data_IF_548441012008
#
_entry.id   IF_548441012008
#
_cell.length_a   1.000
_cell.length_b   1.000
_cell.length_c   1.000
_cell.angle_alpha   90.00
_cell.angle_beta   90.00
_cell.angle_gamma   90.00
#
_symmetry.space_group_name_H-M   'P 1'
#
loop_
_entity.id
_entity.type
_entity.pdbx_description
1 polymer ?
#
# COMPACT_ATOMS: atom_id res chain seq x y z
N UNK A 1 35.18 9.66 56.23
CA UNK A 1 33.93 9.19 57.59
C UNK A 1 32.75 9.97 56.94
N UNK A 2 31.73 9.27 55.51
CA UNK A 2 30.42 8.96 55.51
C UNK A 2 29.57 9.50 56.15
N UNK A 3 28.91 10.09 54.78
CA UNK A 3 27.39 10.55 54.82
C UNK A 3 26.48 9.53 54.32
N UNK A 4 25.01 9.21 54.92
CA UNK A 4 24.72 8.30 54.27
C UNK A 4 23.61 8.07 52.83
N UNK A 5 23.52 7.78 51.74
CA UNK A 5 22.78 7.88 51.11
C UNK A 5 21.30 7.04 51.73
N UNK A 6 19.89 7.56 51.46
CA UNK A 6 18.78 7.39 51.76
C UNK A 6 18.26 7.29 50.38
N UNK A 7 17.48 6.01 50.02
CA UNK A 7 16.86 5.87 49.04
C UNK A 7 15.50 6.39 49.06
N UNK A 8 15.02 7.21 48.57
CA UNK A 8 13.28 7.66 48.52
C UNK A 8 12.75 6.17 47.75
N UNK A 9 11.94 5.29 48.26
CA UNK A 9 11.39 4.23 47.90
C UNK A 9 9.93 5.38 47.60
N UNK A 10 9.53 5.31 46.58
CA UNK A 10 7.92 5.57 45.68
C UNK A 10 6.99 4.37 45.63
N UNK A 11 6.27 4.70 46.51
CA UNK A 11 5.35 3.66 46.44
C UNK A 11 3.78 4.41 46.00
N UNK A 12 3.31 3.99 44.80
CA UNK A 12 2.40 4.61 44.16
C UNK A 12 1.44 3.55 44.66
N UNK A 13 0.19 4.08 45.36
CA UNK A 13 -0.33 3.43 45.64
C UNK A 13 -2.01 3.19 44.37
N UNK A 14 -2.24 2.27 43.93
CA UNK A 14 -3.05 2.30 42.92
C UNK A 14 -4.50 2.18 43.36
N UNK A 15 -4.95 3.39 43.27
CA UNK A 15 -6.60 3.62 43.47
C UNK A 15 -7.22 3.12 42.10
N UNK A 16 -8.09 1.76 42.46
CA UNK A 16 -8.95 1.52 41.63
C UNK A 16 -9.89 2.29 41.32
N UNK A 17 -10.58 3.27 40.70
CA UNK A 17 -11.39 4.07 40.47
C UNK A 17 -12.36 3.23 39.61
N UNK A 18 -13.06 2.08 39.92
CA UNK A 18 -14.18 1.28 38.93
C UNK A 18 -15.14 2.63 38.76
N UNK A 19 -15.26 3.25 37.30
CA UNK A 19 -15.82 4.11 36.62
C UNK A 19 -17.20 3.35 36.34
N UNK A 20 -18.16 2.92 36.47
CA UNK A 20 -19.00 1.99 35.34
C UNK A 20 -18.92 3.07 34.04
N UNK A 21 -18.67 3.47 33.19
CA UNK A 21 -19.28 3.85 31.91
C UNK A 21 -20.66 2.66 31.48
N UNK A 22 -21.24 3.86 31.92
CA UNK A 22 -22.80 3.88 30.92
C UNK A 22 -21.82 3.98 29.65
N UNK A 23 -22.28 2.81 29.08
CA UNK A 23 -22.03 2.98 26.97
C UNK A 23 -23.11 3.97 27.00
N UNK A 24 -22.88 5.30 25.77
CA UNK A 24 -23.22 6.24 25.43
C UNK A 24 -24.46 6.06 24.55
N UNK A 25 -25.52 5.59 24.06
CA UNK A 25 -26.34 5.03 23.12
C UNK A 25 -26.31 6.52 21.90
N UNK A 26 -25.87 7.52 22.42
CA UNK A 26 -25.54 8.84 21.54
C UNK A 26 -25.29 8.26 19.96
N UNK A 27 -25.15 8.73 18.65
CA UNK A 27 -25.01 8.49 17.76
C UNK A 27 -23.53 8.95 17.61
N UNK A 28 -22.40 8.50 17.48
CA UNK A 28 -21.32 9.61 16.72
C UNK A 28 -21.74 10.19 15.79
N UNK A 29 -20.92 11.38 16.17
CA UNK A 29 -21.85 12.40 14.84
C UNK A 29 -21.08 12.25 13.49
N UNK A 30 -21.47 12.11 12.36
CA UNK A 30 -20.84 12.09 11.01
C UNK A 30 -19.70 12.48 11.28
N UNK A 31 -19.55 13.48 11.41
CA UNK A 31 -17.71 14.00 11.54
C UNK A 31 -16.87 13.99 12.39
N UNK A 32 -17.41 12.84 13.02
CA UNK A 32 -16.30 12.32 14.29
C UNK A 32 -16.25 10.66 14.04
N UNK A 33 -16.88 10.20 13.07
CA UNK A 33 -16.93 8.72 12.46
C UNK A 33 -15.54 8.82 11.06
N UNK A 34 -15.81 10.41 10.68
CA UNK A 34 -15.23 10.47 9.20
C UNK A 34 -13.64 10.65 10.08
N UNK A 35 -13.91 11.49 10.66
CA UNK A 35 -12.40 11.83 11.07
C UNK A 35 -11.68 10.64 11.57
N UNK A 36 -12.71 9.82 12.57
CA UNK A 36 -12.14 8.60 13.13
C UNK A 36 -11.63 7.77 12.05
N UNK A 37 -12.13 7.69 10.83
CA UNK A 37 -11.82 6.88 9.64
C UNK A 37 -10.47 7.18 8.96
N UNK A 38 -10.42 8.58 8.67
CA UNK A 38 -9.54 9.21 8.58
C UNK A 38 -7.93 9.41 8.80
N UNK A 39 -8.50 9.54 10.50
CA UNK A 39 -7.10 9.35 10.84
C UNK A 39 -6.53 7.87 11.00
N UNK A 40 -6.95 6.98 11.14
CA UNK A 40 -6.65 5.40 11.06
C UNK A 40 -6.15 4.76 10.01
N UNK A 41 -6.52 5.28 8.81
CA UNK A 41 -5.75 5.30 7.68
C UNK A 41 -4.58 6.08 7.02
N UNK A 42 -4.05 6.97 7.66
CA UNK A 42 -2.82 8.15 7.43
C UNK A 42 -1.88 6.96 6.78
N UNK A 43 -0.63 7.98 6.36
CA UNK A 43 0.59 7.20 6.34
C UNK A 43 1.20 8.06 7.55
N UNK A 44 2.05 7.27 8.03
CA UNK A 44 2.76 8.02 9.17
C UNK A 44 4.12 7.41 8.61
N UNK A 45 4.96 8.73 9.15
CA UNK A 45 6.61 8.86 9.13
C UNK A 45 7.04 8.24 9.79
N UNK A 46 8.00 7.14 10.09
CA UNK A 46 8.62 6.69 10.99
C UNK A 46 10.34 7.57 10.91
N UNK A 47 10.76 7.95 11.81
CA UNK A 47 11.87 8.39 11.90
C UNK A 47 13.17 7.56 12.24
N UNK A 48 14.23 7.83 11.45
CA UNK A 48 15.53 6.97 12.95
C UNK A 48 16.38 7.87 12.20
N UNK A 49 17.03 8.90 13.37
CA UNK A 49 18.19 9.59 13.67
C UNK A 49 17.81 10.75 13.04
N UNK A 50 16.35 11.55 12.61
CA UNK A 50 15.54 12.95 12.03
C UNK A 50 15.86 12.82 10.65
N UNK A 51 16.35 11.18 9.76
CA UNK A 51 15.93 10.97 8.63
C UNK A 51 14.51 10.09 8.63
N UNK A 52 12.97 9.99 7.73
CA UNK A 52 12.64 9.15 7.41
C UNK A 52 13.51 8.26 6.67
N UNK A 53 12.73 6.86 7.52
CA UNK A 53 13.45 5.91 7.23
C UNK A 53 12.15 4.80 6.74
N UNK A 54 11.21 5.02 6.96
CA UNK A 54 10.28 4.02 6.70
C UNK A 54 8.94 4.91 6.50
N UNK A 55 8.02 4.37 5.79
CA UNK A 55 6.41 4.96 5.88
C UNK A 55 5.55 4.09 6.25
N UNK A 56 4.63 4.05 7.19
CA UNK A 56 3.80 3.07 7.79
C UNK A 56 2.15 2.90 7.56
N UNK A 57 1.56 2.02 7.21
CA UNK A 57 0.06 2.83 6.97
C UNK A 57 -0.88 1.12 7.55
N UNK A 58 -1.61 1.27 8.71
CA UNK A 58 -2.81 0.21 8.96
C UNK A 58 -3.90 0.58 7.88
N UNK A 59 -4.11 -0.63 7.80
CA UNK A 59 -5.85 -0.94 7.17
C UNK A 59 -6.53 -1.79 7.79
N UNK A 60 -7.35 -1.47 9.39
CA UNK A 60 -7.70 -2.05 10.13
C UNK A 60 -8.74 -3.07 9.01
N UNK A 61 -9.70 -2.22 8.57
CA UNK A 61 -10.48 -3.12 8.00
C UNK A 61 -10.52 -3.94 7.32
N UNK A 62 -9.20 -4.51 6.80
CA UNK A 62 -8.38 -5.57 5.75
C UNK A 62 -7.46 -6.27 6.84
N UNK A 63 -7.41 -6.17 8.09
CA UNK A 63 -6.31 -6.36 8.80
C UNK A 63 -4.93 -6.87 8.23
N UNK A 64 -4.27 -5.80 7.46
CA UNK A 64 -2.95 -5.58 7.25
C UNK A 64 -2.73 -4.28 7.64
N UNK A 65 -1.60 -4.11 7.54
CA UNK A 65 -0.35 -3.01 7.44
C UNK A 65 0.64 -3.21 6.43
N UNK A 66 1.10 -1.59 6.03
CA UNK A 66 1.79 -1.59 4.43
C UNK A 66 2.99 -0.66 4.91
N UNK A 67 4.20 -1.64 4.94
CA UNK A 67 5.48 -0.79 5.07
C UNK A 67 6.05 -0.21 3.42
N UNK A 68 6.63 1.15 3.76
CA UNK A 68 6.63 1.90 2.20
C UNK A 68 8.22 2.24 2.54
N UNK A 69 9.21 1.86 1.62
CA UNK A 69 10.28 2.36 1.59
C UNK A 69 10.98 3.15 0.45
N UNK A 70 10.08 3.64 -0.72
CA UNK A 70 10.61 4.44 -1.90
C UNK A 70 10.56 3.75 -3.10
N UNK A 71 10.69 2.19 -2.89
CA UNK A 71 11.43 1.38 -3.79
C UNK A 71 10.20 0.22 -3.88
N UNK A 72 9.34 -0.44 -3.35
CA UNK A 72 8.75 -1.48 -3.07
C UNK A 72 7.16 -1.15 -1.89
N UNK A 73 6.93 -1.62 -1.69
CA UNK A 73 5.51 -1.60 -0.54
C UNK A 73 5.71 -3.43 -0.41
N UNK A 74 5.87 -3.50 1.51
CA UNK A 74 5.41 -4.77 1.81
C UNK A 74 4.36 -4.57 2.87
N UNK A 75 3.44 -5.87 2.28
CA UNK A 75 2.45 -5.59 3.04
C UNK A 75 2.27 -6.96 4.23
N UNK A 76 2.04 -6.54 5.44
CA UNK A 76 1.96 -7.57 6.43
C UNK A 76 0.21 -7.99 6.95
N UNK A 77 0.75 -8.52 7.33
CA UNK A 77 -0.84 -8.98 8.96
C UNK A 77 -0.32 -7.88 9.83
N UNK A 78 -1.32 -8.31 10.99
CA UNK A 78 -0.88 -7.43 11.45
C UNK A 78 -0.50 -8.00 13.09
N UNK A 79 -0.45 -8.62 12.99
CA UNK A 79 0.51 -10.02 13.56
C UNK A 79 2.28 -10.56 13.02
N UNK A 80 2.07 -9.55 11.98
CA UNK A 80 3.83 -10.32 11.39
C UNK A 80 3.69 -11.57 10.79
N UNK A 81 2.85 -11.99 10.61
CA UNK A 81 2.49 -13.70 10.64
C UNK A 81 2.79 -14.22 9.36
N UNK A 82 2.89 -13.00 8.25
CA UNK A 82 2.66 -13.45 6.59
C UNK A 82 2.88 -11.86 6.27
N UNK A 83 3.71 -11.55 5.39
CA UNK A 83 4.37 -10.60 3.97
C UNK A 83 3.85 -11.29 2.48
N UNK A 84 4.02 -9.99 1.92
CA UNK A 84 3.73 -10.11 0.60
C UNK A 84 4.62 -8.62 0.11
N UNK A 85 5.95 -8.58 -1.04
CA UNK A 85 6.60 -7.61 -1.10
C UNK A 85 5.88 -7.42 -2.52
N UNK A 86 5.72 -5.88 -2.92
CA UNK A 86 5.64 -5.36 -4.22
C UNK A 86 6.39 -4.86 -4.93
N UNK A 87 7.85 -4.83 -5.31
CA UNK A 87 8.53 -3.94 -5.81
C UNK A 87 8.99 -3.77 -7.95
N UNK A 88 8.21 -2.54 -8.19
CA UNK A 88 8.37 -2.27 -9.44
C UNK A 88 9.63 -1.70 -9.70
N UNK A 89 10.44 -3.04 -10.82
CA UNK A 89 11.46 -3.70 -10.97
C UNK A 89 11.74 -2.95 -12.63
N UNK A 90 10.54 -3.13 -13.03
CA UNK A 90 10.85 -2.67 -15.31
C UNK A 90 9.49 -2.09 -15.64
N UNK A 91 9.60 -1.59 -16.46
CA UNK A 91 8.85 -0.88 -17.28
C UNK A 91 9.05 -0.38 -18.61
N UNK A 92 8.07 -0.01 -19.43
CA UNK A 92 8.36 -0.05 -21.06
C UNK A 92 7.51 -0.65 -22.05
N UNK A 93 7.84 -0.70 -23.34
CA UNK A 93 7.57 -1.62 -24.12
C UNK A 93 7.93 -3.44 -24.01
N UNK A 94 7.09 -3.97 -24.58
CA UNK A 94 7.59 -5.57 -24.32
C UNK A 94 8.47 -6.12 -24.51
N UNK A 95 8.82 -5.52 -25.37
CA UNK A 95 10.60 -5.86 -25.85
C UNK A 95 11.55 -5.02 -25.42
N UNK A 96 11.44 -4.10 -24.73
CA UNK A 96 12.32 -2.84 -24.24
C UNK A 96 11.90 -2.40 -22.54
N UNK A 97 11.79 -3.16 -22.04
CA UNK A 97 11.80 -3.05 -20.43
C UNK A 97 12.66 -2.61 -19.61
N UNK A 98 12.93 -0.96 -19.25
CA UNK A 98 13.97 -0.39 -18.92
C UNK A 98 13.57 -0.47 -17.04
N UNK A 99 14.42 -0.89 -16.42
CA UNK A 99 14.67 -0.60 -14.95
C UNK A 99 13.76 0.82 -14.54
N UNK A 100 13.02 0.65 -13.68
CA UNK A 100 12.23 1.37 -12.79
C UNK A 100 13.49 2.47 -12.08
N UNK A 101 12.77 4.05 -11.81
CA UNK A 101 13.77 4.42 -11.33
C UNK A 101 13.73 4.55 -9.86
N UNK A 102 14.46 5.09 -9.30
CA UNK A 102 14.81 5.97 -7.63
C UNK A 102 13.69 6.34 -7.71
N UNK A 103 12.71 6.42 -6.71
CA UNK A 103 11.59 7.75 -6.48
C UNK A 103 12.46 8.69 -5.39
N UNK A 104 11.14 9.76 -5.84
CA UNK A 104 11.28 11.07 -5.20
C UNK A 104 9.67 10.55 -4.23
N UNK A 105 9.55 10.81 -2.72
CA UNK A 105 8.27 9.98 -2.49
C UNK A 105 7.61 11.26 -1.63
N UNK A 106 6.71 11.53 -2.00
CA UNK A 106 5.77 12.50 -1.71
C UNK A 106 4.24 12.05 -0.59
N UNK A 107 4.01 12.17 0.34
CA UNK A 107 3.04 11.96 1.39
C UNK A 107 2.03 13.41 1.36
N UNK A 108 0.57 12.58 1.67
CA UNK A 108 -0.83 13.64 1.46
C UNK A 108 -1.73 12.51 2.13
N UNK A 109 -1.74 12.96 3.50
CA UNK A 109 -2.97 12.04 4.41
C UNK A 109 -2.65 10.55 4.21
N UNK A 110 -3.51 10.09 3.62
CA UNK A 110 -3.51 8.52 3.67
C UNK A 110 -3.12 7.74 2.20
N UNK A 111 -2.50 9.00 1.39
CA UNK A 111 -1.71 8.84 0.03
C UNK A 111 -0.02 8.94 0.04
N UNK A 112 0.26 7.99 -0.90
CA UNK A 112 1.89 8.12 -0.89
C UNK A 112 2.30 8.03 -2.31
N UNK A 113 2.97 9.06 -2.96
CA UNK A 113 3.41 8.78 -4.28
C UNK A 113 4.77 8.48 -4.08
N UNK A 114 5.67 7.95 -5.49
CA UNK A 114 6.67 7.75 -5.79
C UNK A 114 6.86 8.07 -6.83
N UNK A 115 7.28 9.01 -7.26
CA UNK A 115 7.79 10.08 -8.55
C UNK A 115 8.85 9.87 -8.90
N UNK A 116 9.10 8.57 -9.94
CA UNK A 116 9.86 7.97 -10.89
C UNK A 116 10.41 8.53 -12.12
N UNK A 117 10.09 10.14 -11.92
CA UNK A 117 10.43 11.19 -13.20
C UNK A 117 9.87 10.60 -14.45
N UNK A 118 9.73 9.11 -15.27
CA UNK A 118 8.44 8.67 -16.17
C UNK A 118 7.65 8.84 -16.13
N UNK A 119 7.01 8.27 -14.86
CA UNK A 119 5.67 7.73 -14.58
C UNK A 119 5.82 8.26 -12.58
N UNK A 120 4.34 7.97 -12.18
CA UNK A 120 4.19 8.42 -10.97
C UNK A 120 3.23 6.81 -9.99
N UNK A 121 3.71 6.57 -9.40
CA UNK A 121 3.34 5.08 -8.79
C UNK A 121 2.65 5.75 -7.63
N UNK A 122 1.83 5.12 -7.24
CA UNK A 122 1.21 6.31 -5.73
C UNK A 122 0.62 5.04 -5.02
N UNK A 123 -0.08 5.19 -3.67
CA UNK A 123 -0.86 4.20 -2.97
C UNK A 123 -2.12 5.11 -2.23
N UNK A 124 -3.06 4.51 -2.31
CA UNK A 124 -4.14 5.29 -1.19
C UNK A 124 -4.52 4.25 -0.56
N UNK A 125 -4.47 4.22 0.89
CA UNK A 125 -4.77 3.42 2.11
C UNK A 125 -6.31 3.43 2.61
N UNK A 126 -7.32 3.14 1.82
CA UNK A 126 -8.49 3.22 1.56
C UNK A 126 -8.80 2.16 2.53
N UNK A 127 -10.83 2.09 2.95
CA UNK A 127 -11.01 1.53 3.88
C UNK A 127 -11.60 0.12 3.60
N UNK A 128 -11.86 0.29 2.20
CA UNK A 128 -11.74 -1.22 1.03
C UNK A 128 -10.64 -1.56 0.71
N UNK A 129 -9.20 -1.23 1.27
CA UNK A 129 -7.98 -1.73 0.83
C UNK A 129 -6.59 -0.80 0.79
N UNK A 130 -5.85 -1.22 -0.06
CA UNK A 130 -5.18 -0.81 -0.41
C UNK A 130 -4.75 -0.50 -2.13
N UNK A 131 -5.32 0.80 -2.73
CA UNK A 131 -5.04 1.15 -4.09
C UNK A 131 -4.30 1.19 -4.15
N UNK A 132 -3.27 1.01 -5.53
CA UNK A 132 -2.21 0.86 -6.03
C UNK A 132 -2.47 1.84 -7.38
N UNK A 133 -1.67 2.77 -7.93
CA UNK A 133 -2.26 3.21 -9.40
C UNK A 133 -0.49 4.11 -9.52
N UNK A 134 -0.73 3.98 -11.06
CA UNK A 134 0.52 4.62 -11.90
C UNK A 134 -0.39 5.56 -12.92
N UNK A 135 0.61 6.44 -12.68
CA UNK A 135 0.47 7.87 -13.71
C UNK A 135 1.08 7.76 -14.63
N UNK A 136 0.58 7.45 -15.87
CA UNK A 136 1.91 7.87 -17.14
C UNK A 136 1.76 9.18 -17.65
N UNK A 137 2.21 10.59 -17.40
CA UNK A 137 2.34 11.64 -18.34
C UNK A 137 2.33 11.58 -19.38
N UNK A 138 3.23 11.12 -20.30
CA UNK A 138 3.49 10.97 -22.06
C UNK A 138 4.33 9.24 -22.26
N UNK A 139 3.92 9.60 -23.72
CA UNK A 139 3.91 7.86 -23.90
C UNK A 139 5.63 7.73 -23.65
N UNK A 140 5.19 5.88 -22.95
CA UNK A 140 6.54 5.22 -22.95
C UNK A 140 7.09 3.78 -23.78
N UNK A 141 5.66 4.03 -24.34
CA UNK A 141 5.50 3.00 -25.54
C UNK A 141 4.40 3.10 -26.55
N UNK A 142 4.46 2.40 -27.86
CA UNK A 142 3.44 2.74 -28.62
C UNK A 142 1.88 1.80 -28.76
N UNK A 143 2.46 0.75 -28.54
CA UNK A 143 0.97 0.02 -28.56
C UNK A 143 0.71 -0.87 -27.13
N UNK A 144 1.29 -1.27 -26.32
CA UNK A 144 1.57 -1.67 -25.34
C UNK A 144 2.35 -1.04 -24.34
N UNK A 145 2.07 -1.07 -23.06
CA UNK A 145 2.82 -0.53 -22.17
C UNK A 145 2.78 -1.52 -21.16
N UNK A 146 3.81 -2.26 -20.23
CA UNK A 146 4.08 -3.24 -19.09
C UNK A 146 4.84 -2.47 -17.45
N UNK A 147 4.44 -2.57 -16.67
CA UNK A 147 4.86 -2.58 -15.43
C UNK A 147 5.26 -4.25 -14.99
N UNK A 148 6.52 -4.57 -14.62
CA UNK A 148 6.74 -5.35 -14.01
C UNK A 148 7.16 -5.63 -12.84
N UNK A 149 6.78 -6.50 -11.87
CA UNK A 149 6.87 -6.31 -10.26
C UNK A 149 8.11 -7.60 -9.91
N UNK A 150 8.51 -7.55 -8.92
CA UNK A 150 9.48 -8.76 -7.90
C UNK A 150 8.31 -8.85 -7.11
N UNK A 151 7.78 -9.96 -7.16
CA UNK A 151 6.98 -10.28 -5.60
C UNK A 151 7.89 -11.20 -4.80
N UNK A 152 7.76 -10.52 -3.01
CA UNK A 152 8.93 -11.87 -2.01
C UNK A 152 7.61 -11.89 -1.18
N UNK A 153 8.64 -12.39 -0.09
CA UNK A 153 7.54 -12.56 1.23
C UNK A 153 7.34 -14.32 0.92
N UNK A 154 6.23 -14.70 2.28
CA UNK A 154 5.90 -15.59 2.40
C UNK A 154 4.44 -16.23 1.95
N UNK A 155 3.82 -15.32 1.58
CA UNK A 155 2.31 -15.71 0.69
C UNK A 155 3.03 -16.26 -0.53
N UNK A 156 1.76 -16.92 -1.10
CA UNK A 156 1.80 -17.52 -2.40
C UNK A 156 1.42 -17.10 -3.63
N UNK A 157 1.75 -16.41 -4.53
CA UNK A 157 0.88 -15.73 -5.64
C UNK A 157 0.35 -17.01 -6.37
N UNK A 158 -1.16 -16.82 -6.88
CA UNK A 158 -1.69 -17.89 -7.45
C UNK A 158 -2.29 -17.22 -8.32
N UNK A 159 -2.19 -17.04 -10.28
CA UNK A 159 -3.44 -16.46 -10.88
C UNK A 159 -4.55 -17.10 -10.92
N UNK A 160 -5.55 -16.32 -10.95
CA UNK A 160 -7.32 -16.04 -10.87
C UNK A 160 -8.09 -15.40 -11.62
N UNK A 161 -9.53 -15.64 -11.73
CA UNK A 161 -10.29 -14.55 -12.76
C UNK A 161 -9.77 -14.70 -14.64
N UNK A 162 -9.65 -15.65 -14.84
CA UNK A 162 -8.92 -15.65 -16.44
C UNK A 162 -7.89 -14.65 -16.30
N UNK A 163 -6.59 -14.45 -15.38
CA UNK A 163 -5.88 -13.40 -15.17
C UNK A 163 -5.95 -12.27 -15.63
N UNK A 164 -6.85 -11.90 -14.45
CA UNK A 164 -7.58 -10.56 -14.25
C UNK A 164 -6.91 -10.25 -12.88
N UNK A 165 -6.68 -11.06 -11.85
CA UNK A 165 -6.52 -11.02 -10.46
C UNK A 165 -5.48 -12.07 -9.96
N UNK A 166 -4.65 -11.88 -8.54
CA UNK A 166 -3.76 -12.75 -8.34
C UNK A 166 -4.73 -12.95 -6.82
N UNK A 167 -4.55 -14.92 -6.50
CA UNK A 167 -4.89 -14.43 -5.26
C UNK A 167 -3.40 -14.72 -4.45
N UNK A 168 -3.77 -14.15 -3.81
CA UNK A 168 -1.74 -14.28 -2.30
C UNK A 168 -2.40 -15.05 -1.63
N UNK A 169 -2.09 -16.42 -1.18
CA UNK A 169 -2.16 -17.46 -0.35
C UNK A 169 -1.38 -17.39 1.10
N UNK A 170 -1.52 -17.13 2.24
CA UNK A 170 -0.57 -17.06 3.19
C UNK A 170 0.26 -18.32 3.77
N UNK A 171 0.90 -18.80 4.25
CA UNK A 171 1.29 -20.11 5.53
C UNK A 171 0.12 -20.42 6.10
N UNK A 172 -0.89 -19.58 6.86
CA UNK A 172 -2.01 -19.78 7.71
C UNK A 172 -3.15 -19.91 6.42
N UNK A 173 -3.50 -19.81 5.53
CA UNK A 173 -4.43 -20.27 4.60
C UNK A 173 -4.84 -18.91 4.35
N UNK A 174 -5.01 -17.62 4.69
CA UNK A 174 -5.53 -16.48 4.01
C UNK A 174 -5.48 -16.36 2.97
N UNK A 175 -6.33 -15.52 2.19
CA UNK A 175 -6.69 -15.08 0.69
C UNK A 175 -6.65 -14.01 0.57
N UNK A 176 -5.50 -12.95 0.07
CA UNK A 176 -5.57 -11.54 -0.15
C UNK A 176 -5.74 -11.73 -1.72
N UNK A 177 -6.46 -10.43 -2.42
CA UNK A 177 -6.54 -10.55 -3.64
C UNK A 177 -6.14 -8.95 -4.20
N UNK A 178 -4.69 -9.09 -5.37
CA UNK A 178 -4.34 -8.05 -5.97
C UNK A 178 -5.31 -8.15 -7.10
N UNK A 179 -6.80 -7.48 -7.52
CA UNK A 179 -7.84 -7.25 -8.26
C UNK A 179 -8.59 -6.17 -8.72
N UNK A 180 -9.07 -5.37 -9.48
CA UNK A 180 -9.49 -4.65 -9.89
C UNK A 180 -8.73 -3.88 -11.01
N UNK A 181 -7.73 -4.35 -11.48
CA UNK A 181 -7.44 -3.80 -12.44
C UNK A 181 -7.61 -3.42 -13.76
N UNK A 182 -7.46 -1.51 -13.97
CA UNK A 182 -8.19 -0.95 -14.81
C UNK A 182 -7.79 -0.21 -15.36
N UNK A 183 -7.66 0.45 -16.02
CA UNK A 183 -6.70 1.40 -16.86
C UNK A 183 -7.28 2.59 -18.22
N UNK A 184 -7.17 4.12 -18.02
CA UNK A 184 -8.12 4.67 -18.53
C UNK A 184 -7.34 5.59 -18.68
N UNK A 185 -7.79 6.66 -20.34
CA UNK A 185 -6.37 8.07 -20.98
C UNK A 185 -6.98 9.07 -20.16
N UNK A 186 -6.89 9.66 -20.27
CA UNK A 186 -7.62 11.40 -20.02
C UNK A 186 -8.64 11.75 -20.15
N UNK A 187 -9.69 11.27 -21.30
CA UNK A 187 -11.04 11.28 -21.58
C UNK A 187 -11.30 10.47 -20.78
N UNK A 188 -10.96 9.97 -20.35
CA UNK A 188 -11.75 8.81 -19.58
C UNK A 188 -12.00 7.24 -20.27
N UNK A 189 -11.25 7.27 -21.14
CA UNK A 189 -11.50 5.82 -22.01
C UNK A 189 -10.67 5.03 -21.51
N UNK A 190 -11.72 3.95 -21.36
CA UNK A 190 -11.17 2.81 -20.59
C UNK A 190 -10.26 1.91 -21.76
N UNK A 191 -8.97 1.43 -21.35
CA UNK A 191 -7.78 0.76 -21.76
C UNK A 191 -7.79 -0.76 -21.82
N UNK A 192 -7.59 -1.57 -22.47
CA UNK A 192 -7.89 -3.22 -22.22
C UNK A 192 -6.46 -3.03 -21.12
N UNK A 193 -6.78 -3.89 -20.11
CA UNK A 193 -5.59 -4.35 -19.04
C UNK A 193 -5.62 -5.94 -19.39
N UNK A 194 -4.58 -6.41 -19.01
CA UNK A 194 -4.04 -7.90 -18.20
C UNK A 194 -3.31 -8.15 -17.54
N UNK A 195 -3.16 -8.99 -16.87
CA UNK A 195 -2.59 -9.81 -15.36
C UNK A 195 -1.40 -10.93 -16.05
N UNK A 196 0.03 -10.96 -15.64
CA UNK A 196 0.74 -12.07 -16.30
C UNK A 196 1.49 -12.28 -14.80
N UNK A 197 0.92 -13.67 -14.17
CA UNK A 197 1.89 -13.87 -13.43
C UNK A 197 2.90 -15.47 -13.95
N UNK A 198 4.31 -15.32 -13.73
CA UNK A 198 5.54 -16.07 -13.53
C UNK A 198 6.21 -16.44 -12.67
N UNK A 199 6.27 -17.47 -12.10
CA UNK A 199 6.88 -17.50 -10.45
C UNK A 199 6.75 -16.27 -9.71
N UNK A 200 7.22 -15.72 -9.14
CA UNK A 200 7.27 -14.44 -8.78
C UNK A 200 7.41 -13.20 -9.30
N UNK A 201 7.22 -13.15 -10.65
CA UNK A 201 7.17 -11.65 -11.07
C UNK A 201 5.80 -11.84 -12.15
N UNK A 202 5.39 -10.82 -11.28
CA UNK A 202 4.09 -10.25 -12.18
C UNK A 202 4.68 -8.78 -12.86
N UNK A 203 3.32 -8.79 -14.35
CA UNK A 203 3.55 -7.86 -15.13
C UNK A 203 1.91 -7.61 -15.44
N UNK A 204 1.68 -5.90 -15.32
CA UNK A 204 0.50 -5.86 -15.50
C UNK A 204 0.71 -5.04 -17.20
N UNK A 205 -0.10 -5.26 -18.17
CA UNK A 205 -0.01 -4.67 -19.45
C UNK A 205 -1.36 -4.32 -19.76
N UNK A 206 -1.25 -3.08 -20.41
CA UNK A 206 -2.19 -1.84 -20.87
C UNK A 206 -1.76 -1.58 -22.18
N UNK A 207 -2.89 -1.82 -22.70
CA UNK A 207 -3.17 -1.15 -24.54
C UNK A 207 -3.25 0.30 -24.73
N UNK A 208 -2.28 0.48 -24.86
CA UNK A 208 -1.90 2.49 -25.14
C UNK A 208 -2.11 2.98 -26.43
N UNK A 209 -2.27 2.19 -27.52
CA UNK A 209 -2.34 2.86 -29.00
C UNK A 209 -3.50 3.66 -28.98
N UNK A 210 -3.24 4.73 -29.35
CA UNK A 210 -4.13 6.15 -29.59
C UNK A 210 -4.63 6.65 -28.07
N UNK A 211 -3.69 6.51 -27.22
CA UNK A 211 -4.49 6.47 -26.11
C UNK A 211 -4.20 7.66 -25.56
N UNK A 212 -4.68 8.90 -25.24
CA UNK A 212 -4.59 10.30 -24.60
C UNK A 212 -4.16 9.87 -23.07
N UNK A 213 -3.01 10.98 -22.94
CA UNK A 213 -2.37 10.90 -21.96
C UNK A 213 -2.71 12.43 -20.76
N UNK A 214 -3.01 11.95 -19.81
CA UNK A 214 -1.87 11.24 -18.80
C UNK A 214 -3.11 9.94 -19.09
N UNK A 215 -2.46 8.47 -19.09
CA UNK A 215 -2.74 7.56 -18.54
C UNK A 215 -2.86 6.80 -16.85
N UNK A 216 -4.03 6.42 -16.39
CA UNK A 216 -4.01 6.03 -14.97
C UNK A 216 -4.12 4.37 -14.97
N UNK A 217 -3.79 3.65 -14.52
CA UNK A 217 -3.77 1.86 -14.39
C UNK A 217 -3.84 1.90 -12.54
N UNK A 218 -4.91 1.40 -11.86
CA UNK A 218 -5.22 1.26 -10.61
C UNK A 218 -5.52 -0.05 -9.82
N UNK A 219 -5.00 -1.11 -10.11
CA UNK A 219 -5.26 -2.67 -9.40
C UNK A 219 -5.29 -2.05 -7.65
N UNK A 220 -6.07 -3.16 -6.88
CA UNK A 220 -6.55 -3.17 -5.57
C UNK A 220 -5.53 -4.06 -5.22
N UNK A 221 -5.28 -3.88 -3.67
CA UNK A 221 -4.59 -5.06 -3.08
C UNK A 221 -5.69 -4.84 -1.76
N UNK A 222 -6.80 -6.21 -1.48
CA UNK A 222 -7.65 -6.12 -0.37
C UNK A 222 -7.59 -7.59 0.29
N UNK A 223 -8.92 -8.14 0.84
CA UNK A 223 -8.47 -9.24 1.84
C UNK A 223 -9.94 -9.73 1.18
#
# INVERSE_FOLDING_TARGET
MYFLHIHWLFVVTLFALTTLFAESDLPVPFGLQEAYHQARQQIEVIEEKGKPTHWYAVNASNHLSVDFDGESIVAHSLKGDWSVSMKLTHLGAPDQLKPANKSAVQILGNRITYDRGNIKEWYLNDAKGLEQGFTLDKPLAKEQFVLQFALDGNAKPKRIDQGKALQLITPQGKKLRYEGLKGWDAKGKELKTTLHLKDKTLQLQVAVANAIYPITIDPWLVE
#
